data_IF_002695968199
#
_entry.id   IF_002695968199
#
_cell.length_a   1.000
_cell.length_b   1.000
_cell.length_c   1.000
_cell.angle_alpha   90.00
_cell.angle_beta   90.00
_cell.angle_gamma   90.00
#
_symmetry.space_group_name_H-M   'P 1'
#
loop_
_entity.id
_entity.type
_entity.pdbx_description
1 polymer ?
#
# COMPACT_ATOMS: atom_id res chain seq x y z
N UNK A 1 -0.93 -3.08 7.23
CA UNK A 1 -2.50 -2.64 7.30
C UNK A 1 -2.92 -1.64 8.31
N UNK A 2 -2.53 -1.90 9.46
CA UNK A 2 -3.11 -1.15 10.32
C UNK A 2 -2.58 0.87 10.41
N UNK A 3 -1.04 0.78 9.24
CA UNK A 3 -1.09 1.92 9.11
C UNK A 3 -1.84 2.95 8.65
N UNK A 4 -1.88 1.68 7.22
CA UNK A 4 -3.06 2.31 5.97
C UNK A 4 -4.15 2.88 6.61
N UNK A 5 -5.01 1.91 7.61
CA UNK A 5 -5.89 2.72 8.45
C UNK A 5 -6.15 3.79 8.87
N UNK A 6 -4.53 3.95 10.17
CA UNK A 6 -4.39 5.02 10.98
C UNK A 6 -4.52 6.05 10.31
N UNK A 7 -4.03 6.37 9.05
CA UNK A 7 -3.15 7.52 8.59
C UNK A 7 -4.95 8.45 8.03
N UNK A 8 -5.78 7.56 7.76
CA UNK A 8 -6.76 8.33 7.83
C UNK A 8 -7.60 9.34 8.58
N UNK A 9 -6.92 9.27 9.80
CA UNK A 9 -7.62 10.07 11.13
C UNK A 9 -6.13 10.14 11.82
N UNK A 10 -6.12 10.34 13.27
CA UNK A 10 -4.77 10.83 14.37
C UNK A 10 -4.09 9.53 14.24
N UNK A 11 -2.80 9.90 13.48
CA UNK A 11 -1.76 8.80 13.62
C UNK A 11 -0.77 8.79 15.12
N UNK A 12 -1.50 7.75 15.84
CA UNK A 12 -0.01 7.48 16.82
C UNK A 12 -0.13 6.29 16.67
N UNK A 13 1.17 5.89 17.79
CA UNK A 13 1.90 4.32 17.97
C UNK A 13 2.18 4.33 19.33
N UNK A 14 1.30 3.34 19.91
CA UNK A 14 1.29 3.08 21.53
C UNK A 14 2.10 2.10 21.65
N UNK A 15 3.05 2.13 21.42
CA UNK A 15 4.08 0.95 21.64
C UNK A 15 5.09 1.06 22.32
N UNK A 16 6.00 0.20 22.94
CA UNK A 16 7.40 -0.01 23.19
C UNK A 16 8.66 0.12 21.69
N UNK A 17 9.30 1.02 21.61
CA UNK A 17 9.97 1.21 20.11
C UNK A 17 10.88 0.12 20.49
N UNK A 18 11.55 -0.08 21.58
CA UNK A 18 12.95 -0.78 21.98
C UNK A 18 12.44 -2.05 22.00
N UNK A 19 11.28 -2.57 21.61
CA UNK A 19 10.85 -4.20 21.26
C UNK A 19 10.97 -4.58 19.84
N UNK A 20 11.19 -3.44 18.86
CA UNK A 20 11.17 -3.34 17.43
C UNK A 20 12.23 -3.68 16.98
N UNK A 21 12.35 -4.68 15.79
CA UNK A 21 13.69 -4.74 15.32
C UNK A 21 14.11 -3.27 14.64
N UNK A 22 14.87 -3.78 13.76
CA UNK A 22 15.49 -2.61 13.11
C UNK A 22 14.61 -2.34 11.86
N UNK A 23 14.14 -3.41 10.92
CA UNK A 23 13.21 -3.39 9.89
C UNK A 23 12.11 -2.94 10.36
N UNK A 24 11.33 -2.99 11.31
CA UNK A 24 10.19 -2.08 11.79
C UNK A 24 10.30 -0.52 12.10
N UNK A 25 11.61 -0.50 13.04
CA UNK A 25 11.83 0.78 13.35
C UNK A 25 11.73 1.77 11.70
N UNK A 26 12.62 1.65 11.01
CA UNK A 26 12.73 2.18 9.26
C UNK A 26 11.48 1.88 9.26
N UNK A 27 10.55 1.26 9.22
CA UNK A 27 9.26 0.92 8.22
C UNK A 27 8.33 1.78 8.79
N UNK A 28 8.23 1.59 10.11
CA UNK A 28 7.44 3.48 11.13
C UNK A 28 8.04 4.47 10.78
N UNK A 29 9.48 4.83 10.90
CA UNK A 29 9.79 6.19 9.89
C UNK A 29 9.13 6.58 8.45
N UNK A 30 9.42 4.99 7.79
CA UNK A 30 8.85 5.94 6.52
C UNK A 30 7.36 6.22 6.49
N UNK A 31 6.67 5.27 7.36
CA UNK A 31 4.98 5.53 7.43
C UNK A 31 5.00 7.32 8.14
N UNK A 32 5.81 7.41 8.93
CA UNK A 32 4.97 8.72 9.82
C UNK A 32 5.87 9.82 8.75
N UNK A 33 6.75 10.09 7.89
CA UNK A 33 7.27 10.44 6.84
C UNK A 33 6.28 10.99 5.97
N UNK A 34 5.44 9.81 5.68
CA UNK A 34 4.40 10.10 4.53
C UNK A 34 3.20 10.64 5.49
N UNK A 35 2.79 10.12 6.37
CA UNK A 35 1.69 10.98 6.79
C UNK A 35 2.10 12.23 6.87
N UNK A 36 3.07 12.51 7.92
CA UNK A 36 3.60 14.22 7.85
C UNK A 36 3.57 15.01 6.84
N UNK A 37 4.28 14.55 5.52
CA UNK A 37 4.02 15.20 4.42
C UNK A 37 2.46 15.23 3.78
N UNK A 38 1.42 14.34 3.93
CA UNK A 38 0.10 14.03 3.34
C UNK A 38 -1.24 14.90 4.52
N UNK A 39 -0.22 15.18 6.01
CA UNK A 39 -1.29 15.37 7.22
C UNK A 39 -2.83 16.71 6.88
N UNK A 40 -2.01 17.45 6.04
CA UNK A 40 -3.14 18.87 5.82
C UNK A 40 -3.87 17.83 4.56
N UNK A 41 -3.91 17.81 3.59
CA UNK A 41 -4.94 16.73 3.15
C UNK A 41 -5.76 15.06 3.52
N UNK A 42 -4.74 14.48 4.45
CA UNK A 42 -5.66 13.61 5.21
C UNK A 42 -6.82 14.49 6.42
N UNK A 43 -6.25 15.42 7.06
CA UNK A 43 -7.38 16.08 7.86
C UNK A 43 -8.16 17.15 7.48
N UNK A 44 -7.86 17.57 6.46
CA UNK A 44 -8.80 19.02 5.71
C UNK A 44 -9.45 18.94 4.73
N UNK A 45 -8.92 17.69 3.65
CA UNK A 45 -9.80 17.57 2.75
C UNK A 45 -11.36 16.85 2.75
N UNK A 46 -11.84 16.63 1.79
CA UNK A 46 -13.28 16.45 1.52
C UNK A 46 -13.28 14.69 1.74
N UNK A 47 -13.92 13.97 2.67
CA UNK A 47 -14.08 12.46 2.88
C UNK A 47 -14.99 12.07 1.79
N UNK A 48 -14.70 10.67 1.33
CA UNK A 48 -15.72 9.66 0.56
C UNK A 48 -15.77 8.80 0.49
N UNK A 49 -17.03 7.78 1.26
CA UNK A 49 -16.70 6.49 1.27
C UNK A 49 -17.25 5.94 -0.13
N UNK A 50 -16.24 4.91 -0.12
CA UNK A 50 -16.53 4.69 -1.62
C UNK A 50 -17.15 2.97 -1.91
N UNK A 51 -16.74 2.17 -0.98
CA UNK A 51 -17.07 0.71 -0.50
C UNK A 51 -17.12 0.26 0.81
N UNK A 52 -18.58 -0.01 1.47
CA UNK A 52 -19.14 0.01 2.35
C UNK A 52 -18.25 -1.57 2.84
N UNK A 53 -17.35 -2.28 4.17
CA UNK A 53 -16.98 -3.36 4.69
C UNK A 53 -17.97 -4.26 4.75
N UNK A 54 -19.11 -3.56 5.36
CA UNK A 54 -20.23 -4.07 5.29
C UNK A 54 -21.71 -4.77 4.50
N UNK A 55 -21.18 -4.62 3.45
CA UNK A 55 -22.15 -4.79 1.98
C UNK A 55 -21.28 -5.34 1.23
N UNK A 56 -19.85 -5.52 1.23
CA UNK A 56 -18.79 -6.06 0.48
C UNK A 56 -17.64 -6.25 1.06
N UNK A 57 -16.71 -7.49 0.25
CA UNK A 57 -15.48 -7.59 0.82
C UNK A 57 -14.37 -6.29 1.09
N UNK A 58 -14.66 -5.68 0.70
CA UNK A 58 -13.78 -4.47 0.45
C UNK A 58 -14.34 -3.10 1.46
N UNK A 59 -13.02 -2.54 2.26
CA UNK A 59 -13.64 -0.72 2.24
C UNK A 59 -12.76 -0.27 1.44
N UNK A 60 -13.56 0.81 0.63
CA UNK A 60 -12.63 1.60 -0.22
C UNK A 60 -13.21 3.38 0.41
N UNK A 61 -12.20 4.19 0.45
CA UNK A 61 -13.02 5.77 1.43
C UNK A 61 -11.52 5.98 0.54
N UNK A 62 -11.62 7.71 0.68
CA UNK A 62 -10.97 8.50 -0.19
C UNK A 62 -10.89 10.35 0.67
N UNK A 63 -9.82 11.01 -0.04
CA UNK A 63 -9.75 11.95 0.96
C UNK A 63 -9.31 13.00 -0.33
N UNK A 64 -10.16 14.01 -0.81
CA UNK A 64 -9.61 14.98 -1.93
C UNK A 64 -9.68 16.32 -1.08
N UNK A 65 -8.66 17.29 -1.79
CA UNK A 65 -8.07 18.50 -1.43
C UNK A 65 -9.30 19.30 -1.95
N UNK A 66 -9.37 20.68 -0.94
CA UNK A 66 -10.90 21.53 -1.70
C UNK A 66 -10.48 21.77 -3.34
N UNK A 67 -9.00 22.55 -3.16
CA UNK A 67 -8.45 22.35 -4.83
C UNK A 67 -8.97 21.67 -5.77
N UNK A 68 -8.79 20.02 -5.73
CA UNK A 68 -8.89 18.83 -6.29
C UNK A 68 -7.95 18.51 -7.02
N UNK A 69 -6.68 19.14 -6.49
CA UNK A 69 -5.53 19.30 -6.92
C UNK A 69 -4.65 18.14 -6.58
N UNK A 70 -4.66 17.34 -5.48
CA UNK A 70 -4.54 16.15 -4.50
C UNK A 70 -5.75 15.67 -3.96
N UNK A 71 -5.37 13.73 -4.04
CA UNK A 71 -6.12 13.40 -3.41
C UNK A 71 -5.17 11.79 -2.57
N UNK A 72 -6.09 11.12 -1.44
CA UNK A 72 -5.94 9.94 -1.22
C UNK A 72 -6.54 9.06 -1.42
N UNK A 73 -6.65 7.98 -1.92
CA UNK A 73 -7.09 6.36 -1.75
C UNK A 73 -6.92 5.30 -1.07
N UNK A 74 -7.74 5.10 -0.01
CA UNK A 74 -7.10 4.03 0.77
C UNK A 74 -7.71 2.54 0.10
N UNK A 75 -7.55 1.53 0.11
CA UNK A 75 -8.20 0.30 -0.58
C UNK A 75 -7.48 -1.21 0.86
N UNK A 76 -8.96 -1.60 0.58
CA UNK A 76 -8.70 -2.66 2.36
C UNK A 76 -9.72 -4.02 1.56
N UNK A 77 -9.08 -5.09 1.63
CA UNK A 77 -9.44 -6.22 1.62
C UNK A 77 -9.44 -7.00 2.94
N UNK A 78 -11.32 -7.55 3.04
CA UNK A 78 -11.33 -8.04 4.29
C UNK A 78 -10.89 -9.46 4.01
N UNK A 79 -11.10 -10.25 3.33
CA UNK A 79 -11.09 -11.97 2.62
C UNK A 79 -10.12 -12.14 1.41
N UNK A 80 -9.56 -12.71 1.30
CA UNK A 80 -8.96 -12.91 -0.54
C UNK A 80 -9.99 -14.36 -0.79
N UNK A 81 -10.74 -14.00 -2.10
CA UNK A 81 -11.53 -15.12 -2.57
C UNK A 81 -10.77 -15.59 -3.86
N UNK A 82 -11.27 -17.03 -4.10
CA UNK A 82 -10.04 -17.85 -5.14
C UNK A 82 -10.57 -17.60 -6.55
N UNK A 83 -9.70 -16.98 -7.33
CA UNK A 83 -10.03 -16.81 -9.09
C UNK A 83 -11.12 -15.65 -9.24
N UNK A 84 -11.24 -14.67 -7.79
CA UNK A 84 -11.90 -13.45 -8.11
C UNK A 84 -10.47 -12.02 -8.69
N UNK A 85 -11.09 -11.19 -9.59
CA UNK A 85 -10.35 -10.15 -10.17
C UNK A 85 -10.12 -9.04 -9.29
N UNK A 86 -9.15 -8.44 -9.04
CA UNK A 86 -9.46 -7.25 -8.09
C UNK A 86 -10.78 -6.08 -8.30
N UNK A 87 -11.00 -5.71 -7.10
CA UNK A 87 -11.78 -4.69 -7.70
C UNK A 87 -11.91 -3.42 -8.38
N UNK A 88 -12.32 -2.69 -9.23
CA UNK A 88 -12.18 -1.68 -9.64
C UNK A 88 -12.75 -0.66 -9.02
N UNK A 89 -11.45 0.41 -8.61
CA UNK A 89 -12.15 1.67 -8.13
C UNK A 89 -12.51 2.33 -8.40
N UNK A 90 -14.34 3.23 -8.67
CA UNK A 90 -14.39 4.45 -9.41
C UNK A 90 -14.10 5.37 -8.21
N UNK A 91 -13.21 6.40 -8.37
CA UNK A 91 -12.72 7.39 -7.79
C UNK A 91 -14.07 8.63 -7.50
N UNK A 92 -13.90 9.09 -6.70
CA UNK A 92 -15.31 10.47 -6.47
C UNK A 92 -14.55 11.73 -6.10
N UNK A 93 -14.79 12.67 -6.34
CA UNK A 93 -14.94 14.30 -6.10
C UNK A 93 -13.82 14.91 -6.88
N UNK A 94 -13.05 14.26 -7.63
CA UNK A 94 -11.94 14.63 -8.85
C UNK A 94 -12.41 15.50 -9.44
N UNK A 95 -11.54 16.51 -10.17
CA UNK A 95 -11.78 17.32 -11.36
C UNK A 95 -11.44 16.70 -12.81
N UNK A 96 -12.87 16.36 -13.31
CA UNK A 96 -12.98 15.09 -14.88
C UNK A 96 -11.75 15.67 -15.51
N UNK A 97 -11.24 17.41 -15.78
CA UNK A 97 -10.50 17.73 -16.92
C UNK A 97 -9.26 17.66 -16.50
N UNK A 98 -8.58 17.67 -15.12
CA UNK A 98 -7.23 17.26 -14.53
C UNK A 98 -6.87 16.20 -14.92
N UNK A 99 -5.31 16.28 -15.25
CA UNK A 99 -4.60 14.89 -15.76
C UNK A 99 -4.01 14.59 -13.95
N UNK A 100 -4.46 13.52 -13.84
CA UNK A 100 -3.60 13.46 -12.33
C UNK A 100 -2.59 12.40 -12.30
N UNK A 101 -1.55 12.23 -11.92
CA UNK A 101 -0.29 10.83 -11.97
C UNK A 101 -0.91 10.65 -10.22
N UNK A 102 -1.00 9.64 -10.20
CA UNK A 102 -1.58 8.46 -9.58
C UNK A 102 -0.38 7.36 -9.36
N UNK A 103 0.56 7.03 -8.11
CA UNK A 103 1.27 6.19 -7.25
C UNK A 103 0.52 5.41 -6.37
N UNK A 104 0.69 4.34 -6.24
CA UNK A 104 0.45 3.41 -5.09
C UNK A 104 1.53 3.91 -3.87
N UNK A 105 1.32 4.05 -3.13
CA UNK A 105 2.55 3.86 -1.35
C UNK A 105 3.15 2.71 -1.59
N UNK A 106 4.67 2.84 -1.77
CA UNK A 106 5.38 1.90 -1.51
C UNK A 106 5.23 1.33 -0.03
N UNK A 107 5.56 0.05 -0.22
CA UNK A 107 5.02 -0.85 1.27
C UNK A 107 6.37 -1.21 1.34
N UNK A 108 6.79 -2.35 2.49
CA UNK A 108 8.14 -2.89 2.70
C UNK A 108 8.20 -4.00 3.23
N UNK A 109 8.50 -5.16 2.68
CA UNK A 109 8.14 -6.70 3.67
C UNK A 109 9.75 -6.56 4.03
N UNK A 110 9.24 -7.57 5.61
CA UNK A 110 10.74 -8.29 5.77
C UNK A 110 11.16 -9.63 4.84
N UNK A 111 12.24 -9.95 4.40
CA UNK A 111 13.02 -10.86 3.79
C UNK A 111 12.04 -12.37 4.13
N UNK A 112 12.55 -12.15 5.49
CA UNK A 112 12.47 -13.62 6.79
C UNK A 112 11.18 -14.25 5.58
N UNK A 113 9.72 -13.36 5.66
CA UNK A 113 8.53 -13.92 4.97
C UNK A 113 8.75 -14.85 3.64
N UNK A 114 9.43 -14.80 3.41
CA UNK A 114 9.84 -15.53 1.75
C UNK A 114 10.49 -17.04 2.33
N UNK A 115 10.97 -17.17 3.47
CA UNK A 115 11.34 -18.09 3.84
C UNK A 115 12.63 -18.86 3.46
N UNK A 116 12.40 -20.31 2.66
CA UNK A 116 13.67 -20.94 1.66
C UNK A 116 13.27 -20.41 0.26
N UNK A 117 12.02 -19.65 0.30
CA UNK A 117 12.00 -19.24 -1.26
C UNK A 117 13.22 -18.22 -1.97
N UNK A 118 13.99 -17.51 -0.97
CA UNK A 118 14.94 -16.61 -1.30
C UNK A 118 16.01 -17.35 -1.53
N UNK A 119 16.27 -18.83 -1.58
CA UNK A 119 17.56 -19.16 -2.21
C UNK A 119 17.07 -19.59 -3.58
N UNK A 120 15.97 -19.34 -3.98
CA UNK A 120 15.61 -19.44 -5.65
C UNK A 120 15.95 -18.13 -6.41
N UNK A 121 16.51 -17.05 -5.40
CA UNK A 121 17.06 -15.59 -6.10
C UNK A 121 18.29 -15.50 -5.74
N UNK A 122 18.90 -16.09 -5.07
CA UNK A 122 20.39 -15.57 -4.24
C UNK A 122 20.97 -17.26 -4.88
N UNK A 123 22.12 -16.67 -4.97
CA UNK A 123 23.19 -17.30 -5.76
C UNK A 123 24.12 -18.56 -4.31
N UNK A 124 23.30 -18.52 -3.03
CA UNK A 124 23.91 -19.20 -2.05
C UNK A 124 22.90 -19.32 -1.29
N UNK A 125 23.17 -20.59 -0.46
CA UNK A 125 21.98 -21.62 -0.12
C UNK A 125 22.04 -20.59 1.24
N UNK A 126 20.73 -19.96 1.56
CA UNK A 126 20.56 -18.96 3.31
C UNK A 126 19.66 -20.02 4.13
N UNK A 127 20.71 -21.00 4.40
CA UNK A 127 19.88 -21.99 5.65
C UNK A 127 19.37 -20.99 6.82
N UNK A 128 18.43 -21.39 7.06
CA UNK A 128 17.42 -20.12 8.36
C UNK A 128 17.97 -20.84 9.73
N UNK A 129 19.11 -21.64 10.13
CA UNK A 129 19.38 -22.94 10.86
C UNK A 129 20.43 -22.59 11.41
N UNK A 130 21.02 -22.05 12.78
CA UNK A 130 22.38 -22.32 13.11
C UNK A 130 22.82 -20.93 12.87
N UNK A 131 24.11 -20.98 12.83
CA UNK A 131 25.11 -19.60 13.25
C UNK A 131 24.65 -18.98 11.58
N UNK A 132 24.41 -19.79 10.74
CA UNK A 132 23.85 -18.93 9.31
C UNK A 132 22.55 -17.95 9.66
N UNK A 133 21.89 -19.30 10.46
CA UNK A 133 20.31 -18.23 11.05
C UNK A 133 20.48 -16.57 11.45
N UNK A 134 21.49 -16.88 12.48
CA UNK A 134 21.82 -15.60 12.86
C UNK A 134 22.06 -14.59 12.15
N UNK A 135 23.01 -14.58 10.46
CA UNK A 135 23.52 -13.72 9.72
C UNK A 135 22.18 -13.77 8.71
N UNK A 136 21.64 -14.47 8.29
CA UNK A 136 20.07 -14.18 7.66
C UNK A 136 19.57 -12.89 8.58
N UNK A 137 19.27 -13.21 9.90
CA UNK A 137 18.48 -12.70 10.31
C UNK A 137 19.12 -11.12 10.90
N UNK A 138 20.17 -10.82 10.64
CA UNK A 138 20.42 -9.64 10.60
C UNK A 138 20.84 -9.26 9.70
N UNK A 139 20.74 -9.86 8.20
CA UNK A 139 20.75 -9.53 6.78
C UNK A 139 19.06 -8.88 6.49
N UNK A 140 18.13 -9.38 7.31
CA UNK A 140 16.88 -9.36 6.96
C UNK A 140 16.07 -8.39 7.67
N UNK A 141 16.56 -8.11 9.20
CA UNK A 141 16.30 -7.12 10.16
C UNK A 141 16.86 -5.45 9.04
N UNK A 142 17.59 -5.71 8.44
CA UNK A 142 18.16 -4.24 7.47
C UNK A 142 17.87 -4.05 6.71
N UNK A 143 17.57 -5.09 5.91
CA UNK A 143 17.15 -4.94 4.27
C UNK A 143 15.52 -4.85 4.62
N UNK A 144 15.13 -3.94 3.63
CA UNK A 144 13.58 -3.35 3.13
C UNK A 144 13.37 -3.92 1.85
N UNK A 145 12.44 -5.22 1.37
CA UNK A 145 12.24 -5.26 0.31
C UNK A 145 11.02 -4.67 0.28
N UNK A 146 11.20 -3.60 -1.14
CA UNK A 146 10.00 -2.62 -1.16
C UNK A 146 9.25 -3.41 -2.79
N UNK A 147 7.98 -3.23 -2.13
CA UNK A 147 6.95 -3.81 -3.38
C UNK A 147 6.92 -2.83 -5.20
N UNK A 148 6.27 -3.05 -5.79
CA UNK A 148 5.95 -2.68 -6.98
C UNK A 148 5.10 -1.60 -6.72
N UNK A 149 4.93 -0.57 -7.22
CA UNK A 149 4.75 1.26 -6.92
C UNK A 149 3.75 0.95 -8.10
N UNK A 150 2.60 0.81 -8.43
CA UNK A 150 2.19 1.06 -9.69
C UNK A 150 1.66 2.57 -9.79
N UNK A 151 2.08 3.42 -10.92
CA UNK A 151 1.88 4.56 -11.37
C UNK A 151 1.08 4.55 -12.94
N UNK A 152 0.27 5.76 -12.66
CA UNK A 152 -0.74 5.84 -13.69
C UNK A 152 -0.77 6.94 -14.05
N UNK A 153 -0.54 7.34 -15.10
CA UNK A 153 -1.39 8.66 -15.62
C UNK A 153 -2.83 8.69 -16.17
N UNK A 154 -3.52 9.35 -15.84
CA UNK A 154 -5.23 9.81 -16.23
C UNK A 154 -5.56 10.46 -16.04
N UNK A 155 -6.84 10.83 -16.86
CA UNK A 155 -7.95 12.06 -16.45
C UNK A 155 -8.43 11.27 -15.43
N UNK A 156 -9.31 12.40 -14.37
CA UNK A 156 -10.06 12.80 -13.56
C UNK A 156 -11.65 12.26 -14.03
N UNK A 157 -11.96 11.97 -14.71
CA UNK A 157 -13.25 11.33 -15.28
C UNK A 157 -13.14 10.26 -15.87
N UNK A 158 -11.96 9.78 -16.49
CA UNK A 158 -11.14 8.14 -16.68
C UNK A 158 -11.43 7.82 -15.34
N UNK A 159 -10.30 8.11 -14.34
CA UNK A 159 -10.73 7.54 -12.88
C UNK A 159 -12.14 7.58 -12.22
N UNK A 160 -13.09 8.69 -12.88
CA UNK A 160 -14.29 8.01 -11.55
C UNK A 160 -15.38 7.33 -12.27
N UNK A 161 -15.23 7.50 -13.64
CA UNK A 161 -16.30 6.64 -14.72
C UNK A 161 -15.66 5.13 -15.02
N UNK A 162 -14.45 5.30 -15.14
CA UNK A 162 -13.88 3.89 -15.69
C UNK A 162 -13.28 3.34 -14.55
N UNK A 163 -12.80 3.51 -13.40
CA UNK A 163 -12.19 3.44 -12.41
C UNK A 163 -10.64 2.76 -12.62
N UNK A 164 -9.85 2.85 -11.51
CA UNK A 164 -8.81 2.49 -11.34
C UNK A 164 -8.27 1.31 -10.97
N UNK A 165 -8.05 -0.09 -11.77
CA UNK A 165 -7.97 -0.77 -11.27
C UNK A 165 -6.42 -1.11 -10.17
N UNK A 166 -6.52 -1.73 -9.47
CA UNK A 166 -4.83 -1.88 -8.56
C UNK A 166 -4.30 -2.86 -9.09
N UNK A 167 -2.63 -2.90 -9.15
CA UNK A 167 -1.81 -3.39 -9.78
C UNK A 167 -2.51 -4.87 -8.86
N UNK A 168 -2.43 -6.03 -9.55
CA UNK A 168 -2.50 -7.65 -9.56
C UNK A 168 -1.57 -7.89 -8.90
N UNK A 169 -1.04 -8.11 -7.74
CA UNK A 169 -0.11 -8.88 -7.55
C UNK A 169 0.11 -10.09 -7.33
N UNK A 170 1.25 -11.05 -6.99
CA UNK A 170 0.98 -12.28 -7.01
C UNK A 170 0.40 -13.40 -6.21
N UNK A 171 -1.19 -14.04 -6.47
CA UNK A 171 -2.05 -14.56 -5.99
C UNK A 171 -1.54 -16.05 -6.12
N UNK A 172 -0.66 -16.79 -6.20
CA UNK A 172 -0.10 -18.22 -6.59
C UNK A 172 -1.11 -19.00 -5.54
N UNK A 173 -1.27 -20.17 -5.64
CA UNK A 173 -2.38 -21.44 -5.19
C UNK A 173 -0.73 -21.80 -4.42
N UNK A 174 -0.21 -22.24 -3.62
CA UNK A 174 0.84 -23.10 -2.99
C UNK A 174 1.50 -21.70 -1.66
N UNK A 175 1.52 -20.53 -2.30
CA UNK A 175 2.44 -19.95 -1.13
C UNK A 175 1.77 -19.38 0.09
N UNK A 176 2.08 -19.33 1.30
CA UNK A 176 1.69 -18.88 2.53
C UNK A 176 1.19 -17.86 2.44
N UNK A 177 0.10 -17.03 3.55
CA UNK A 177 -0.47 -16.13 3.46
C UNK A 177 0.44 -14.87 3.09
N UNK A 178 1.53 -15.18 4.54
CA UNK A 178 2.58 -14.29 4.53
C UNK A 178 3.46 -13.45 3.20
N UNK A 179 3.21 -14.48 2.08
CA UNK A 179 3.58 -13.91 0.91
C UNK A 179 3.25 -12.84 -0.17
N UNK A 180 1.89 -13.09 0.14
CA UNK A 180 0.83 -12.23 -0.64
C UNK A 180 0.97 -10.55 -0.24
N UNK A 181 0.68 -10.51 -1.06
CA UNK A 181 0.86 -8.97 -1.41
C UNK A 181 -0.76 -8.37 -0.94
N UNK A 182 -1.78 -8.23 -1.48
CA UNK A 182 -3.32 -8.10 -0.63
C UNK A 182 -3.63 -9.52 -0.60
N UNK A 183 -3.56 -10.09 0.46
CA UNK A 183 -3.80 -11.05 1.27
C UNK A 183 -4.98 -10.91 2.13
N UNK A 184 -5.56 -11.83 2.98
CA UNK A 184 -6.50 -11.33 3.85
C UNK A 184 -5.95 -10.31 4.51
N UNK A 185 -6.83 -9.24 5.08
CA UNK A 185 -6.82 -8.19 5.62
C UNK A 185 -5.74 -7.28 4.75
N UNK A 186 -5.77 -7.40 4.04
CA UNK A 186 -4.74 -6.61 2.88
C UNK A 186 -5.03 -5.08 2.63
N UNK A 187 -3.79 -4.49 2.31
CA UNK A 187 -4.70 -2.56 1.95
C UNK A 187 -3.36 -2.00 1.18
N UNK A 188 -3.63 -1.28 0.47
CA UNK A 188 -3.19 -0.22 -0.30
C UNK A 188 -3.38 1.34 -0.22
N UNK A 189 -2.46 2.47 -0.42
CA UNK A 189 -2.82 3.81 -0.41
C UNK A 189 -2.04 3.86 -1.81
N UNK A 190 -2.80 4.92 -2.09
CA UNK A 190 -2.91 5.58 -3.34
C UNK A 190 -2.84 7.00 -3.33
N UNK A 191 -1.89 7.97 -3.76
CA UNK A 191 -1.91 9.02 -3.99
C UNK A 191 -1.52 9.60 -4.96
N UNK A 192 -2.81 10.92 -5.46
CA UNK A 192 -2.97 11.33 -6.92
C UNK A 192 -2.71 12.75 -6.90
N UNK A 193 -2.01 13.30 -7.56
CA UNK A 193 -1.67 14.74 -7.47
C UNK A 193 -1.94 14.87 -9.61
N UNK A 194 -2.46 16.41 -9.49
CA UNK A 194 -2.72 16.95 -10.58
C UNK A 194 -1.22 17.08 -11.37
N UNK A 195 -1.18 17.19 -12.53
CA UNK A 195 -0.08 17.28 -13.19
C UNK A 195 -0.37 18.41 -14.17
N UNK A 196 0.85 19.34 -14.99
CA UNK A 196 0.23 19.82 -16.27
C UNK A 196 -0.08 18.85 -17.29
N UNK A 197 -0.24 18.77 -18.28
CA UNK A 197 -0.09 18.38 -19.74
C UNK A 197 0.57 18.71 -20.19
N UNK A 198 2.06 18.79 -20.68
CA UNK A 198 2.64 19.42 -21.41
C UNK A 198 1.98 18.94 -23.38
N UNK A 199 1.33 20.51 -23.81
CA UNK A 199 1.23 20.02 -25.18
C UNK A 199 1.97 20.03 -25.89
N UNK A 200 2.62 19.27 -26.42
CA UNK A 200 2.89 18.73 -27.74
C UNK A 200 2.83 19.83 -29.43
#
# INVERSE_FOLDING_TARGET
SRFNVACFGLLGYELNLNNLSNFEKKAIKKQVEFYKKHRKLLQYGTFYRIKSPFETNYAIWMVVSKDKEEAIVGYYQKLQESNKSLETIKLKGLEEQYMYHLESRAQFMNIERFGELINDYVPFNVKTNGVRGIIHKTISDNYMYKNDVQKVDEYGDSLMYAGLKPLQQFNGAGFGDQVRYIGDFGSRIYYLKKVEVMEE
#
